data_IF_872067745273
#
_entry.id   IF_872067745273
#
_cell.length_a   1.000
_cell.length_b   1.000
_cell.length_c   1.000
_cell.angle_alpha   90.00
_cell.angle_beta   90.00
_cell.angle_gamma   90.00
#
_symmetry.space_group_name_H-M   'P 1'
#
loop_
_entity.id
_entity.type
_entity.pdbx_description
1 polymer ?
#
# COMPACT_ATOMS: atom_id res chain seq x y z
N UNK A 1 -6.45 -23.96 34.36
CA UNK A 1 -6.31 -23.38 35.66
C UNK A 1 -5.01 -23.66 35.48
N UNK A 2 -4.20 -22.83 35.01
CA UNK A 2 -2.46 -22.82 35.01
C UNK A 2 -1.91 -21.43 35.88
N UNK A 3 -1.35 -21.29 36.75
CA UNK A 3 -0.17 -20.20 37.57
C UNK A 3 0.81 -19.88 36.99
N UNK A 4 0.71 -17.92 36.41
CA UNK A 4 2.05 -17.55 36.24
C UNK A 4 3.34 -17.74 37.26
N UNK A 5 4.22 -17.89 37.60
CA UNK A 5 5.18 -17.67 38.72
C UNK A 5 6.16 -16.99 38.05
N UNK A 6 6.48 -15.47 38.70
CA UNK A 6 6.95 -14.77 37.84
C UNK A 6 8.22 -14.83 36.69
N UNK A 7 8.37 -13.68 36.08
CA UNK A 7 9.05 -13.04 34.51
C UNK A 7 9.76 -11.69 35.81
N UNK A 8 11.35 -12.01 35.81
CA UNK A 8 12.10 -10.70 36.05
C UNK A 8 12.50 -10.80 35.03
N UNK A 9 12.43 -9.54 34.33
CA UNK A 9 13.71 -8.91 33.27
C UNK A 9 14.73 -8.46 33.54
N UNK A 10 15.85 -9.18 33.07
CA UNK A 10 17.15 -8.17 33.25
C UNK A 10 17.74 -9.15 31.85
N UNK A 11 18.15 -8.08 30.94
CA UNK A 11 19.21 -8.50 29.94
C UNK A 11 18.36 -9.40 28.41
N UNK A 12 18.47 -8.40 27.63
CA UNK A 12 18.46 -8.85 25.94
C UNK A 12 18.55 -10.51 26.03
N UNK A 13 17.80 -11.55 25.87
CA UNK A 13 17.52 -12.62 25.02
C UNK A 13 15.88 -13.03 24.98
N UNK A 14 15.35 -13.18 24.13
CA UNK A 14 13.98 -13.87 24.61
C UNK A 14 14.22 -15.45 23.70
N UNK A 15 14.46 -16.28 24.84
CA UNK A 15 14.62 -17.96 24.51
C UNK A 15 13.19 -18.16 24.69
N UNK A 16 12.83 -19.12 24.08
CA UNK A 16 11.53 -20.48 23.66
C UNK A 16 12.31 -21.31 23.39
N UNK A 17 11.59 -21.82 24.69
CA UNK A 17 11.70 -23.48 24.93
C UNK A 17 10.38 -23.81 24.60
N UNK A 18 10.61 -24.55 23.46
CA UNK A 18 9.65 -25.64 23.35
C UNK A 18 9.61 -26.84 23.43
N UNK A 19 8.47 -27.57 24.81
CA UNK A 19 8.87 -29.17 25.09
C UNK A 19 7.58 -29.69 24.54
N UNK A 20 7.99 -30.69 23.69
CA UNK A 20 7.28 -31.35 22.70
C UNK A 20 7.29 -32.64 24.13
N UNK A 21 5.99 -33.21 24.19
CA UNK A 21 5.06 -34.47 25.03
C UNK A 21 5.95 -36.00 24.27
N UNK A 22 6.65 -36.59 24.56
CA UNK A 22 6.96 -38.22 24.00
C UNK A 22 8.37 -38.08 22.64
N UNK A 23 9.62 -38.02 23.09
CA UNK A 23 10.30 -38.52 22.31
C UNK A 23 11.66 -38.11 22.50
N UNK A 24 12.74 -38.94 22.56
CA UNK A 24 13.70 -38.24 22.99
C UNK A 24 14.55 -37.32 22.97
N UNK A 25 15.32 -36.60 23.58
CA UNK A 25 15.79 -34.97 22.72
C UNK A 25 17.50 -35.01 22.42
N UNK A 26 17.78 -34.55 21.21
CA UNK A 26 19.32 -33.93 21.39
C UNK A 26 19.13 -32.94 21.39
N UNK A 27 19.82 -32.63 22.32
CA UNK A 27 20.21 -30.92 22.04
C UNK A 27 21.59 -30.39 21.05
N UNK A 28 21.06 -29.63 19.76
CA UNK A 28 22.31 -28.96 19.23
C UNK A 28 22.20 -27.88 19.65
N UNK A 29 23.46 -27.58 20.27
CA UNK A 29 23.65 -25.72 20.74
C UNK A 29 24.41 -25.70 19.29
N UNK A 30 23.33 -23.78 18.55
CA UNK A 30 23.89 -23.01 17.70
C UNK A 30 24.37 -21.85 17.89
N UNK A 31 25.39 -21.65 18.04
CA UNK A 31 26.00 -20.25 18.46
C UNK A 31 25.63 -19.64 17.09
N UNK A 32 25.25 -18.69 17.05
CA UNK A 32 25.15 -17.26 15.77
C UNK A 32 26.25 -16.54 15.48
N UNK A 33 27.12 -15.76 14.85
CA UNK A 33 27.80 -14.80 15.22
C UNK A 33 27.36 -13.92 14.85
N UNK A 34 28.58 -13.54 15.71
CA UNK A 34 27.81 -11.62 15.89
C UNK A 34 28.44 -10.68 14.52
N UNK A 35 27.57 -10.75 13.78
CA UNK A 35 27.06 -9.69 13.09
C UNK A 35 26.25 -9.06 12.68
N UNK A 36 26.10 -7.87 12.08
CA UNK A 36 24.76 -6.90 12.56
C UNK A 36 24.03 -7.36 11.26
N UNK A 37 22.63 -7.49 11.84
CA UNK A 37 21.13 -8.08 10.90
C UNK A 37 21.00 -7.52 10.12
N UNK A 38 21.22 -8.02 8.56
CA UNK A 38 20.90 -7.86 7.23
C UNK A 38 19.17 -8.48 7.59
N UNK A 39 18.43 -7.36 7.31
CA UNK A 39 16.49 -7.84 7.15
C UNK A 39 17.00 -8.81 6.17
N UNK A 40 15.77 -10.10 5.88
CA UNK A 40 16.23 -11.09 5.34
C UNK A 40 14.41 -11.17 5.39
N UNK A 41 13.55 -10.62 3.96
CA UNK A 41 12.36 -10.53 3.78
C UNK A 41 11.93 -12.18 3.73
N UNK A 42 12.42 -12.91 3.80
CA UNK A 42 12.28 -14.50 3.94
C UNK A 42 11.55 -15.12 5.10
N UNK A 43 12.18 -14.43 6.16
CA UNK A 43 11.58 -15.54 7.04
C UNK A 43 10.27 -14.68 8.15
N UNK A 44 10.09 -13.18 7.18
CA UNK A 44 8.95 -12.72 7.99
C UNK A 44 7.60 -13.08 7.23
N UNK A 45 8.10 -13.72 5.70
CA UNK A 45 6.86 -14.64 5.26
C UNK A 45 6.29 -16.23 5.72
N UNK A 46 7.43 -16.79 6.44
CA UNK A 46 7.40 -18.12 6.78
C UNK A 46 6.87 -17.89 8.19
N UNK A 47 7.51 -17.13 9.06
CA UNK A 47 6.55 -16.75 9.90
C UNK A 47 5.12 -16.35 11.11
N UNK A 48 4.58 -15.89 9.23
CA UNK A 48 2.94 -15.68 9.49
C UNK A 48 2.39 -16.51 9.09
N UNK A 49 2.78 -17.59 8.28
CA UNK A 49 2.12 -19.07 7.81
C UNK A 49 1.60 -20.04 9.16
N UNK A 50 2.29 -20.00 10.26
CA UNK A 50 2.05 -20.93 11.31
C UNK A 50 1.56 -20.31 13.04
N UNK A 51 0.61 -19.06 12.66
CA UNK A 51 -0.26 -19.33 14.11
C UNK A 51 -1.41 -19.59 14.19
N UNK A 52 -1.95 -20.23 15.19
CA UNK A 52 -3.60 -20.32 14.98
C UNK A 52 -4.08 -19.25 15.87
N UNK A 53 -5.53 -19.36 15.05
CA UNK A 53 -6.19 -18.30 16.14
C UNK A 53 -6.85 -18.33 17.73
N UNK A 54 -6.58 -17.41 18.46
CA UNK A 54 -7.05 -17.47 19.64
C UNK A 54 -8.05 -16.59 20.29
N UNK A 55 -9.14 -17.15 20.78
CA UNK A 55 -10.32 -16.51 21.27
C UNK A 55 -9.85 -15.65 22.43
N UNK A 56 -10.84 -14.79 22.63
CA UNK A 56 -11.23 -13.59 23.68
C UNK A 56 -10.44 -14.27 24.83
N UNK A 57 -10.19 -12.97 25.94
CA UNK A 57 -9.98 -12.74 27.15
C UNK A 57 -9.95 -11.30 27.61
N UNK A 58 -10.74 -10.61 28.30
CA UNK A 58 -10.78 -9.52 28.19
C UNK A 58 -9.87 -8.28 29.49
N UNK A 59 -10.30 -7.11 29.56
CA UNK A 59 -10.02 -5.61 30.56
C UNK A 59 -8.07 -5.15 30.19
N UNK A 60 -8.31 -3.75 30.52
CA UNK A 60 -9.31 -2.77 30.37
C UNK A 60 -8.96 -1.44 29.28
N UNK A 61 -10.37 -0.68 28.94
CA UNK A 61 -10.43 0.59 28.38
C UNK A 61 -10.38 1.83 28.67
N UNK A 62 -9.29 2.34 27.96
CA UNK A 62 -8.87 3.87 27.79
C UNK A 62 -8.76 4.52 27.03
N UNK A 63 -10.11 5.50 27.34
CA UNK A 63 -11.13 6.16 26.44
C UNK A 63 -10.94 6.82 25.46
N UNK A 64 -11.73 6.69 24.39
CA UNK A 64 -12.41 7.02 23.72
C UNK A 64 -11.82 6.79 21.67
N UNK A 65 -12.02 5.80 21.26
CA UNK A 65 -12.62 5.49 19.95
C UNK A 65 -13.45 4.85 19.50
N UNK A 66 -14.65 5.82 19.01
CA UNK A 66 -15.98 5.56 18.84
C UNK A 66 -16.07 3.61 18.69
N UNK A 67 -16.88 2.58 18.97
CA UNK A 67 -16.90 1.43 19.53
C UNK A 67 -17.53 1.56 17.57
N UNK A 68 -17.01 0.98 16.92
CA UNK A 68 -17.96 -0.11 15.80
C UNK A 68 -19.62 0.46 15.50
N UNK A 69 -20.16 1.00 14.49
CA UNK A 69 -21.17 0.91 14.16
C UNK A 69 -21.73 -0.54 13.20
N UNK A 70 -21.91 -1.24 13.35
CA UNK A 70 -22.20 -2.38 12.43
C UNK A 70 -22.59 -2.41 10.84
N UNK A 71 -22.86 -0.93 10.85
CA UNK A 71 -22.93 -0.67 9.26
C UNK A 71 -21.70 -0.61 8.43
N UNK A 72 -20.20 -0.39 9.10
CA UNK A 72 -19.33 0.24 8.69
C UNK A 72 -18.51 -1.34 8.36
N UNK A 73 -18.94 -2.48 8.47
CA UNK A 73 -18.25 -3.67 8.27
C UNK A 73 -19.32 -4.63 7.34
N UNK A 74 -20.51 -4.18 7.11
CA UNK A 74 -21.53 -5.09 6.52
C UNK A 74 -21.21 -4.74 4.71
N UNK A 75 -19.95 -5.30 4.47
CA UNK A 75 -19.50 -5.35 3.29
C UNK A 75 -20.57 -5.96 2.12
N UNK A 76 -20.51 -5.06 1.12
CA UNK A 76 -21.32 -5.46 -0.03
C UNK A 76 -20.27 -6.47 -1.33
N UNK A 77 -21.22 -7.91 -1.17
CA UNK A 77 -20.52 -8.40 -2.05
C UNK A 77 -21.15 -8.33 -3.99
N UNK A 78 -20.16 -7.80 -4.58
CA UNK A 78 -20.35 -7.56 -5.96
C UNK A 78 -19.07 -8.33 -6.78
N UNK A 79 -19.84 -8.68 -8.18
CA UNK A 79 -19.33 -9.81 -9.06
C UNK A 79 -18.50 -10.83 -8.32
N UNK A 80 -18.39 -11.38 -7.06
CA UNK A 80 -17.38 -12.35 -6.19
C UNK A 80 -16.60 -11.50 -5.42
N UNK A 81 -16.61 -10.25 -5.15
CA UNK A 81 -15.92 -9.66 -4.32
C UNK A 81 -16.28 -8.78 -3.40
N UNK A 82 -15.60 -8.40 -2.46
CA UNK A 82 -16.43 -7.35 -1.21
C UNK A 82 -15.87 -6.58 -2.22
N UNK A 83 -16.77 -5.31 -1.26
CA UNK A 83 -16.35 -4.15 -1.77
C UNK A 83 -16.89 -3.14 -0.51
N UNK A 84 -16.14 -2.13 -0.36
CA UNK A 84 -16.36 -0.98 0.72
C UNK A 84 -18.18 -0.07 1.27
N UNK A 85 -18.32 -0.85 2.48
CA UNK A 85 -20.00 -0.32 2.61
C UNK A 85 -19.87 1.19 2.89
N UNK A 86 -18.69 2.22 4.18
CA UNK A 86 -18.72 3.38 4.35
C UNK A 86 -18.62 4.15 3.04
N UNK A 87 -19.81 5.28 2.46
CA UNK A 87 -19.69 5.62 1.21
C UNK A 87 -19.87 5.31 -0.01
N UNK A 88 -20.37 3.93 -0.08
CA UNK A 88 -20.88 2.85 -0.46
C UNK A 88 -21.01 3.43 -2.26
N UNK A 89 -19.56 3.12 -3.16
CA UNK A 89 -19.74 3.35 -4.49
C UNK A 89 -18.58 4.44 -4.88
N UNK A 90 -18.12 4.96 -3.35
CA UNK A 90 -17.02 6.35 -3.75
C UNK A 90 -15.54 5.07 -3.97
N UNK A 91 -15.30 4.03 -3.62
CA UNK A 91 -14.28 3.74 -4.44
C UNK A 91 -15.09 2.41 -5.06
N UNK A 92 -14.22 1.90 -6.02
CA UNK A 92 -14.67 0.87 -6.75
C UNK A 92 -13.81 -0.68 -6.70
N UNK A 93 -12.55 -0.78 -6.23
CA UNK A 93 -11.58 -1.63 -6.20
C UNK A 93 -11.94 -2.94 -4.98
N UNK A 94 -11.74 -3.64 -4.78
CA UNK A 94 -12.42 -4.57 -4.10
C UNK A 94 -11.97 -4.36 -2.10
N UNK A 95 -11.97 -4.88 -1.40
CA UNK A 95 -11.88 -4.95 0.11
C UNK A 95 -11.43 -6.27 0.56
N UNK A 96 -11.10 -7.13 -0.01
CA UNK A 96 -10.96 -8.43 0.35
C UNK A 96 -9.39 -9.37 0.06
N UNK A 97 -9.35 -9.97 1.16
CA UNK A 97 -7.82 -10.23 1.40
C UNK A 97 -7.23 -10.55 0.25
N UNK A 98 -7.68 -10.93 -0.70
CA UNK A 98 -6.94 -11.15 -2.17
C UNK A 98 -6.18 -10.00 -2.69
N UNK A 99 -7.36 -8.69 -2.66
CA UNK A 99 -6.44 -7.30 -2.63
C UNK A 99 -5.82 -6.94 -2.16
N UNK A 100 -6.15 -7.05 -0.40
CA UNK A 100 -4.94 -6.98 0.67
C UNK A 100 -3.41 -7.65 0.38
N UNK A 101 -3.39 -8.33 0.04
CA UNK A 101 -1.96 -9.42 -1.11
C UNK A 101 -1.81 -8.75 -2.02
N UNK A 102 -2.38 -7.90 -2.84
CA UNK A 102 -2.04 -7.89 -4.20
C UNK A 102 -1.56 -5.70 -3.68
N UNK A 103 -2.08 -5.72 -2.65
CA UNK A 103 -1.58 -4.32 -2.33
C UNK A 103 -0.70 -3.99 -1.44
N UNK A 104 -0.07 -5.35 -0.52
CA UNK A 104 1.17 -5.64 -0.20
C UNK A 104 2.37 -5.58 -1.12
N UNK A 105 1.94 -6.14 -2.72
CA UNK A 105 2.95 -6.73 -3.55
C UNK A 105 3.13 -5.28 -3.65
N UNK A 106 2.41 -4.42 -4.09
CA UNK A 106 2.06 -3.17 -4.76
C UNK A 106 3.35 -2.22 -4.06
N UNK A 107 3.14 -2.03 -2.34
CA UNK A 107 4.33 -1.48 -1.45
C UNK A 107 5.27 -1.77 -1.12
N UNK A 108 5.74 -3.07 -1.68
CA UNK A 108 7.12 -3.65 -1.36
C UNK A 108 7.34 -3.04 -2.96
N UNK A 109 7.25 -3.38 -4.41
CA UNK A 109 7.49 -2.98 -5.27
C UNK A 109 7.74 -1.15 -5.41
N UNK A 110 6.76 -0.54 -4.91
CA UNK A 110 6.70 0.85 -4.30
C UNK A 110 8.69 1.14 -3.96
N UNK A 111 8.83 0.98 -2.77
CA UNK A 111 9.52 0.87 -2.24
C UNK A 111 10.87 0.60 -2.89
N UNK A 112 11.08 -0.56 -3.23
CA UNK A 112 12.55 -1.04 -4.12
C UNK A 112 12.32 0.11 -5.63
N UNK A 113 10.89 0.50 -5.70
CA UNK A 113 11.48 1.53 -7.06
C UNK A 113 11.83 3.03 -6.81
N UNK A 114 11.77 3.50 -5.20
CA UNK A 114 12.05 4.37 -4.58
C UNK A 114 13.53 4.02 -3.97
N UNK A 115 14.29 3.03 -4.09
CA UNK A 115 15.41 3.08 -3.92
C UNK A 115 15.44 2.65 -1.84
N UNK A 116 14.37 1.59 -1.86
CA UNK A 116 14.23 0.88 -0.24
C UNK A 116 14.04 2.22 0.42
N UNK A 117 12.99 2.89 0.23
CA UNK A 117 12.49 4.02 1.00
C UNK A 117 11.57 4.41 0.80
N UNK A 118 10.62 4.32 2.37
CA UNK A 118 9.24 5.25 2.19
C UNK A 118 8.99 6.25 1.83
N UNK A 119 9.40 7.38 1.48
CA UNK A 119 9.47 8.57 0.45
C UNK A 119 10.44 9.14 0.31
N UNK A 120 10.56 10.55 -0.23
CA UNK A 120 11.97 11.09 -0.97
C UNK A 120 12.23 12.30 -0.15
N UNK A 121 10.54 13.02 0.03
CA UNK A 121 11.06 14.12 0.83
C UNK A 121 12.18 14.16 2.25
N UNK A 122 12.92 15.72 2.00
CA UNK A 122 14.07 15.59 3.07
C UNK A 122 13.54 16.56 4.35
N UNK A 123 12.98 15.42 5.20
CA UNK A 123 12.06 15.35 5.95
C UNK A 123 13.38 15.14 6.91
N UNK A 124 13.56 15.62 8.67
CA UNK A 124 13.91 15.51 9.61
C UNK A 124 13.32 14.53 11.10
N UNK A 125 13.61 13.15 11.15
CA UNK A 125 12.71 13.14 12.68
C UNK A 125 12.98 13.94 13.71
N UNK A 126 13.99 14.52 14.22
CA UNK A 126 13.72 15.56 15.32
C UNK A 126 12.61 16.81 15.11
N UNK A 127 12.46 17.18 13.95
CA UNK A 127 11.55 18.36 13.37
C UNK A 127 10.31 18.04 12.95
N UNK A 128 10.30 16.67 12.70
CA UNK A 128 8.50 16.13 12.21
C UNK A 128 8.18 15.83 13.70
N UNK A 129 6.72 16.24 14.16
CA UNK A 129 5.97 15.63 15.32
C UNK A 129 4.70 15.53 14.79
N UNK A 130 3.96 15.84 13.65
CA UNK A 130 3.29 14.83 13.09
C UNK A 130 2.87 14.65 11.99
N UNK A 131 3.00 13.18 11.29
CA UNK A 131 2.93 12.65 10.18
C UNK A 131 1.77 12.74 9.36
N UNK A 132 0.67 12.34 8.59
CA UNK A 132 -0.14 11.91 7.76
C UNK A 132 0.18 11.11 6.62
N UNK A 133 0.23 9.91 7.02
CA UNK A 133 -0.92 9.27 5.83
C UNK A 133 -1.44 8.83 5.44
N UNK A 134 -2.16 9.02 3.82
CA UNK A 134 -3.53 9.06 3.51
C UNK A 134 -3.46 7.64 2.33
N UNK A 135 -4.61 6.73 2.44
CA UNK A 135 -4.90 5.87 1.82
C UNK A 135 -3.63 5.18 2.30
N UNK A 136 -3.85 4.83 3.51
CA UNK A 136 -3.24 3.97 4.80
C UNK A 136 -2.98 2.28 4.20
N UNK A 137 -3.87 1.97 2.93
CA UNK A 137 -3.55 0.77 2.28
C UNK A 137 -2.13 -0.09 1.89
N UNK A 138 -0.89 1.10 1.98
CA UNK A 138 0.41 0.89 1.86
C UNK A 138 0.97 0.53 2.80
N UNK A 139 0.32 1.02 4.24
CA UNK A 139 1.09 0.37 5.53
C UNK A 139 2.22 1.47 6.09
N UNK A 140 2.09 2.76 5.19
CA UNK A 140 3.70 3.52 5.33
C UNK A 140 3.82 3.93 7.00
N UNK A 141 2.49 4.14 7.57
CA UNK A 141 2.25 4.87 8.76
C UNK A 141 2.58 4.10 10.08
N UNK A 142 2.67 2.57 9.67
CA UNK A 142 3.16 1.65 10.97
C UNK A 142 5.02 1.29 10.55
N UNK A 143 5.04 1.53 9.24
CA UNK A 143 6.58 0.89 8.63
C UNK A 143 7.61 2.30 9.14
N UNK A 144 7.31 3.49 9.44
CA UNK A 144 7.58 4.60 9.36
C UNK A 144 7.88 4.94 10.93
N UNK A 145 7.42 4.20 11.95
CA UNK A 145 6.93 4.07 13.08
C UNK A 145 8.15 4.49 13.63
N UNK A 146 9.37 3.22 13.77
CA UNK A 146 10.79 3.34 14.02
C UNK A 146 12.08 4.34 13.42
N UNK A 147 11.55 5.24 12.58
CA UNK A 147 11.77 6.36 11.95
C UNK A 147 11.93 7.43 12.87
N UNK A 148 10.43 7.48 13.40
CA UNK A 148 9.73 8.28 13.56
C UNK A 148 9.35 9.15 15.23
N UNK A 149 10.18 8.51 16.31
CA UNK A 149 9.80 7.50 17.31
C UNK A 149 9.35 8.83 18.08
N UNK A 150 9.30 10.31 18.06
CA UNK A 150 9.04 11.18 18.98
C UNK A 150 7.39 12.23 18.06
N UNK A 151 7.14 11.31 16.61
CA UNK A 151 6.08 11.87 15.90
C UNK A 151 4.72 11.27 16.61
N UNK A 152 3.64 11.93 16.08
CA UNK A 152 2.47 11.62 15.95
C UNK A 152 2.13 11.02 14.75
N UNK A 153 1.51 9.67 14.14
CA UNK A 153 1.66 9.43 12.74
C UNK A 153 0.32 8.92 12.77
N UNK A 154 -0.77 9.63 12.23
CA UNK A 154 -2.17 9.78 11.66
C UNK A 154 -2.42 8.70 10.20
N UNK A 155 -2.50 7.69 10.33
CA UNK A 155 -2.79 6.72 9.07
C UNK A 155 -4.73 7.05 8.35
N UNK A 156 -5.34 7.67 7.73
CA UNK A 156 -5.94 7.80 7.25
C UNK A 156 -6.90 6.52 6.38
N UNK A 157 -7.45 6.17 6.12
CA UNK A 157 -8.43 5.25 5.32
C UNK A 157 -10.10 5.30 5.05
N UNK A 158 -10.61 5.02 3.95
CA UNK A 158 -12.03 4.70 4.06
C UNK A 158 -12.40 3.56 4.65
N UNK A 159 -11.16 2.53 4.89
CA UNK A 159 -11.67 1.61 5.34
C UNK A 159 -11.32 0.88 6.34
N UNK A 160 -12.01 -0.11 7.42
CA UNK A 160 -10.70 -0.57 8.88
C UNK A 160 -9.93 -1.58 8.38
N UNK A 161 -8.98 -1.28 7.85
CA UNK A 161 -7.80 -2.58 7.21
C UNK A 161 -7.09 -2.45 8.29
N UNK A 162 -6.93 -2.05 9.63
CA UNK A 162 -5.83 -1.83 10.39
C UNK A 162 -5.39 -3.15 11.15
N UNK A 163 -4.42 -3.32 11.65
CA UNK A 163 -4.45 -4.33 12.54
C UNK A 163 -5.07 -4.06 13.74
N UNK A 164 -5.06 -5.15 14.26
CA UNK A 164 -5.46 -5.02 16.11
C UNK A 164 -4.74 -4.16 17.03
N UNK A 165 -3.22 -4.72 16.88
CA UNK A 165 -2.32 -3.68 17.59
C UNK A 165 -1.59 -3.08 16.48
N UNK A 166 -1.88 -1.90 17.33
CA UNK A 166 -0.38 -0.39 16.37
C UNK A 166 0.36 -0.04 17.74
N UNK A 167 1.64 0.60 17.75
CA UNK A 167 2.12 1.01 18.15
C UNK A 167 1.34 2.39 18.69
N UNK A 168 2.02 2.94 20.15
CA UNK A 168 1.41 4.05 20.90
C UNK A 168 1.18 5.27 19.99
N UNK A 169 2.25 5.69 19.43
CA UNK A 169 2.68 6.85 18.54
C UNK A 169 1.74 6.87 17.05
N UNK A 170 0.90 5.54 16.77
CA UNK A 170 0.57 5.13 15.17
C UNK A 170 -1.07 5.23 16.30
N UNK A 171 -2.23 6.24 15.26
CA UNK A 171 -3.07 6.82 15.35
C UNK A 171 -3.99 6.70 13.75
N UNK A 172 -4.81 5.61 13.94
CA UNK A 172 -5.95 5.58 12.67
C UNK A 172 -7.25 6.22 12.65
N UNK A 173 -7.41 6.71 11.28
CA UNK A 173 -8.77 7.45 11.21
C UNK A 173 -9.34 7.09 10.21
N UNK A 174 -10.34 6.38 10.24
CA UNK A 174 -11.52 5.95 9.00
C UNK A 174 -12.34 7.81 8.79
N UNK A 175 -11.94 8.03 7.96
CA UNK A 175 -12.21 9.16 7.54
C UNK A 175 -12.77 9.41 5.50
N UNK A 176 -13.19 10.27 4.71
CA UNK A 176 -13.00 10.61 3.72
C UNK A 176 -12.21 11.59 3.49
N UNK A 177 -10.89 11.64 3.33
CA UNK A 177 -10.17 13.22 3.23
C UNK A 177 -10.46 14.01 2.53
N UNK A 178 -11.63 13.90 1.24
CA UNK A 178 -11.85 14.94 0.63
C UNK A 178 -13.27 15.78 0.62
N UNK A 179 -13.39 15.02 2.05
CA UNK A 179 -14.80 15.85 2.90
C UNK A 179 -13.90 17.33 3.93
N UNK A 180 -14.44 18.23 4.17
CA UNK A 180 -13.90 18.97 5.23
C UNK A 180 -13.55 18.66 6.38
N UNK A 181 -11.97 18.98 6.60
CA UNK A 181 -11.24 18.51 7.46
C UNK A 181 -11.76 19.41 9.08
N UNK A 182 -11.79 18.68 9.83
CA UNK A 182 -12.14 19.19 11.76
C UNK A 182 -11.19 19.21 12.10
N UNK A 183 -9.55 19.09 11.60
CA UNK A 183 -8.62 19.01 12.30
C UNK A 183 -8.10 20.48 13.18
N UNK A 184 -7.67 20.56 13.91
CA UNK A 184 -7.53 22.17 14.84
C UNK A 184 -5.61 21.90 14.56
N UNK A 185 -4.97 20.95 14.12
CA UNK A 185 -3.62 20.91 14.28
C UNK A 185 -3.21 20.37 13.01
N UNK A 186 -2.15 21.21 12.39
CA UNK A 186 -1.52 21.09 11.26
C UNK A 186 -0.46 19.89 11.31
N UNK A 187 -0.23 19.41 10.31
CA UNK A 187 0.97 18.13 9.85
C UNK A 187 2.18 18.84 9.59
N UNK A 188 3.19 18.63 9.88
CA UNK A 188 4.25 18.26 9.83
C UNK A 188 4.93 17.92 8.12
N UNK A 189 4.26 16.89 8.22
CA UNK A 189 4.46 15.79 6.32
C UNK A 189 3.01 15.13 6.65
N UNK A 190 2.53 15.24 5.10
CA UNK A 190 1.38 14.95 4.35
C UNK A 190 2.19 13.66 3.30
N UNK A 191 1.80 12.99 3.42
CA UNK A 191 2.19 11.65 1.86
C UNK A 191 0.44 11.43 1.91
N UNK A 192 0.46 11.38 0.23
CA UNK A 192 -1.35 11.61 -0.17
C UNK A 192 -0.72 11.48 -1.67
N UNK A 193 -2.37 11.06 -2.64
CA UNK A 193 -2.08 11.15 -4.08
C UNK A 193 -2.27 12.64 -4.54
N UNK A 194 -3.13 13.21 -3.57
CA UNK A 194 -4.14 14.50 -4.05
C UNK A 194 -3.37 15.69 -3.17
N UNK A 195 -3.17 16.84 -3.69
CA UNK A 195 -3.08 18.12 -3.68
C UNK A 195 -4.42 19.13 -2.51
N UNK A 196 -5.19 18.17 -2.62
CA UNK A 196 -6.23 19.04 -1.68
C UNK A 196 -6.01 19.30 -0.06
N UNK A 197 -4.79 18.44 0.38
CA UNK A 197 -4.82 18.34 1.64
C UNK A 197 -3.76 19.53 2.00
N UNK A 198 -2.51 19.88 1.04
CA UNK A 198 -2.09 20.94 1.30
C UNK A 198 -2.41 22.50 2.54
N UNK A 199 -3.40 22.51 2.69
CA UNK A 199 -4.37 23.01 3.71
C UNK A 199 -3.92 22.73 4.98
N UNK A 200 -3.77 21.57 5.06
CA UNK A 200 -3.69 20.68 6.38
C UNK A 200 -1.87 20.70 6.98
N UNK A 201 -1.12 20.90 6.25
CA UNK A 201 0.54 21.48 6.32
C UNK A 201 0.82 22.56 7.25
N UNK A 202 1.52 22.36 8.43
CA UNK A 202 2.28 23.33 8.88
C UNK A 202 3.25 24.45 8.00
N UNK A 203 3.13 25.82 8.37
CA UNK A 203 3.67 26.52 7.91
C UNK A 203 5.70 25.27 7.65
N UNK A 204 5.87 25.36 6.41
CA UNK A 204 7.24 25.01 6.36
C UNK A 204 7.37 23.00 6.35
N UNK A 205 6.25 22.58 6.05
CA UNK A 205 5.93 20.85 6.74
C UNK A 205 5.72 20.52 5.23
N UNK A 206 6.10 19.51 5.01
CA UNK A 206 6.47 18.73 3.64
C UNK A 206 5.30 18.37 3.75
N UNK A 207 4.86 18.22 1.74
CA UNK A 207 3.99 17.05 1.15
C UNK A 207 4.44 16.27 0.24
N UNK A 208 4.58 15.48 0.53
CA UNK A 208 4.98 14.30 -0.74
C UNK A 208 3.77 13.63 -1.54
N UNK A 209 3.32 13.58 -2.56
CA UNK A 209 2.55 12.63 -3.96
C UNK A 209 3.72 11.87 -5.05
N UNK A 210 3.06 10.56 -4.48
CA UNK A 210 3.16 9.23 -5.59
C UNK A 210 2.33 8.62 -5.76
N UNK A 211 1.91 8.65 -7.06
CA UNK A 211 1.51 7.82 -8.12
C UNK A 211 1.79 7.35 -9.67
N UNK A 212 1.42 7.21 -10.16
CA UNK A 212 1.71 5.96 -11.70
C UNK A 212 0.85 6.44 -12.78
N UNK A 213 1.68 6.41 -13.96
CA UNK A 213 0.46 6.62 -14.65
C UNK A 213 -0.16 5.10 -15.41
N UNK A 214 -1.79 5.23 -16.07
CA UNK A 214 -2.12 4.11 -16.16
C UNK A 214 -1.82 3.39 -17.66
N UNK A 215 -1.70 4.03 -18.60
CA UNK A 215 -0.95 3.26 -19.93
C UNK A 215 0.85 2.97 -19.92
N UNK A 216 0.50 1.72 -19.98
CA UNK A 216 2.13 1.42 -20.14
C UNK A 216 3.03 2.23 -21.75
N UNK A 217 3.80 2.52 -21.17
CA UNK A 217 4.76 3.14 -22.33
C UNK A 217 6.13 1.88 -22.98
N UNK A 218 6.93 2.08 -23.80
CA UNK A 218 7.56 1.10 -24.76
C UNK A 218 8.22 1.92 -25.06
N UNK A 219 9.90 1.45 -25.10
CA UNK A 219 10.64 2.23 -25.96
C UNK A 219 10.97 1.89 -27.81
N UNK A 220 10.86 0.31 -27.31
CA UNK A 220 11.07 -0.33 -28.79
C UNK A 220 9.60 -0.79 -29.80
N UNK A 221 8.88 0.09 -29.46
CA UNK A 221 8.07 -0.83 -30.37
C UNK A 221 6.84 -1.93 -30.15
N UNK A 222 7.55 -2.54 -29.31
CA UNK A 222 7.12 -3.90 -29.04
C UNK A 222 5.44 -4.22 -28.18
N UNK A 223 5.25 -3.15 -28.07
CA UNK A 223 3.89 -3.17 -27.33
C UNK A 223 3.32 -1.69 -28.56
N UNK A 224 1.96 -2.10 -28.62
CA UNK A 224 1.19 -1.75 -29.40
C UNK A 224 -0.38 -1.55 -29.03
N UNK A 225 -0.99 -0.45 -29.89
CA UNK A 225 -2.72 -0.70 -29.18
C UNK A 225 -3.24 -2.23 -29.47
N UNK A 226 -2.70 -3.09 -30.22
CA UNK A 226 -3.30 -3.70 -31.02
C UNK A 226 -3.30 -5.04 -29.45
N UNK A 227 -2.52 -5.13 -28.35
CA UNK A 227 -2.23 -5.76 -27.46
C UNK A 227 -3.28 -5.70 -26.80
N UNK A 228 -3.63 -6.87 -25.94
CA UNK A 228 -5.04 -6.32 -24.98
C UNK A 228 -5.01 -5.95 -23.68
N UNK A 229 -3.30 -6.40 -23.26
CA UNK A 229 -3.62 -5.12 -22.18
C UNK A 229 -3.41 -3.66 -22.40
N UNK A 230 -3.41 -3.17 -23.80
CA UNK A 230 -3.86 -1.66 -23.85
C UNK A 230 -5.18 -1.38 -24.12
N UNK A 231 -5.82 -2.41 -25.06
CA UNK A 231 -7.34 -2.63 -24.31
C UNK A 231 -8.20 -2.06 -23.39
N UNK A 232 -7.33 -2.83 -22.79
CA UNK A 232 -7.91 -3.09 -21.34
C UNK A 232 -7.45 -1.54 -20.58
N UNK A 233 -6.44 -0.65 -20.52
CA UNK A 233 -6.33 0.72 -20.31
C UNK A 233 -6.79 1.28 -20.71
N UNK A 234 -7.06 1.24 -21.95
CA UNK A 234 -8.29 2.44 -22.81
C UNK A 234 -9.23 1.86 -22.04
N UNK A 235 -10.30 0.89 -22.05
CA UNK A 235 -11.41 0.51 -21.24
C UNK A 235 -11.64 1.11 -19.99
N UNK A 236 -10.56 1.05 -18.99
CA UNK A 236 -10.24 1.36 -17.81
C UNK A 236 -10.39 3.14 -17.79
N UNK A 237 -10.09 3.15 -18.75
CA UNK A 237 -9.69 4.97 -18.70
C UNK A 237 -10.72 5.99 -19.00
N UNK A 238 -11.53 4.89 -20.12
CA UNK A 238 -13.27 5.18 -20.38
C UNK A 238 -14.02 4.96 -19.12
N UNK A 239 -14.15 4.12 -17.96
CA UNK A 239 -15.04 3.98 -17.40
C UNK A 239 -14.51 5.04 -16.14
N UNK A 240 -13.17 5.18 -16.01
CA UNK A 240 -12.56 6.33 -15.17
C UNK A 240 -13.61 7.67 -15.23
N UNK A 241 -13.64 8.01 -17.11
CA UNK A 241 -14.15 9.29 -17.17
C UNK A 241 -15.64 9.45 -17.12
N UNK A 242 -16.44 8.48 -17.58
CA UNK A 242 -17.60 8.06 -16.96
C UNK A 242 -18.20 8.33 -15.75
N UNK A 243 -17.11 7.74 -14.69
CA UNK A 243 -17.67 8.16 -13.10
C UNK A 243 -17.11 9.69 -12.82
N UNK A 244 -16.64 10.43 -14.05
CA UNK A 244 -15.87 11.97 -13.80
C UNK A 244 -14.59 11.76 -12.48
N UNK A 245 -13.97 10.75 -12.67
CA UNK A 245 -12.80 10.42 -12.01
C UNK A 245 -11.52 10.94 -12.64
N UNK A 246 -10.47 11.40 -11.90
CA UNK A 246 -8.74 11.13 -12.66
C UNK A 246 -8.37 9.78 -12.39
N UNK A 247 -8.07 9.27 -13.68
CA UNK A 247 -7.31 7.94 -14.30
C UNK A 247 -6.59 8.03 -13.86
N UNK A 248 -5.34 8.99 -14.40
CA UNK A 248 -4.04 8.46 -14.37
C UNK A 248 -3.26 10.14 -13.61
N UNK A 249 -3.05 10.31 -12.47
CA UNK A 249 -2.97 11.67 -11.53
C UNK A 249 -1.22 11.82 -11.54
N UNK A 250 -0.42 10.51 -11.80
CA UNK A 250 0.36 10.66 -11.75
C UNK A 250 1.83 11.94 -12.48
N UNK A 251 1.54 11.47 -14.00
CA UNK A 251 2.03 12.85 -14.95
C UNK A 251 1.48 14.01 -14.47
N UNK A 252 0.32 14.58 -13.58
CA UNK A 252 -0.43 15.74 -13.33
C UNK A 252 0.41 16.24 -12.03
N UNK A 253 0.72 15.32 -11.23
CA UNK A 253 1.36 15.72 -9.88
C UNK A 253 2.32 16.64 -10.00
N UNK A 254 3.38 17.12 -11.14
CA UNK A 254 4.22 17.73 -10.95
C UNK A 254 3.21 19.21 -11.16
N UNK A 255 2.55 19.12 -12.33
CA UNK A 255 2.00 20.59 -12.43
C UNK A 255 1.25 20.45 -11.23
N UNK A 256 0.39 20.40 -10.19
CA UNK A 256 0.01 20.45 -8.88
C UNK A 256 0.62 21.19 -8.68
N UNK A 257 1.43 20.39 -7.94
CA UNK A 257 2.69 20.90 -6.81
C UNK A 257 2.97 22.37 -7.04
N UNK A 258 3.73 22.22 -8.36
CA UNK A 258 4.35 23.68 -8.88
C UNK A 258 2.98 24.77 -8.87
N UNK A 259 1.75 24.42 -9.49
CA UNK A 259 0.54 25.74 -9.22
C UNK A 259 0.35 26.08 -7.56
N UNK A 260 0.61 25.04 -7.05
CA UNK A 260 0.53 25.36 -5.62
C UNK A 260 1.57 25.64 -4.58
N UNK A 261 1.16 26.62 -3.73
CA UNK A 261 1.69 27.24 -3.10
C UNK A 261 3.31 26.61 -1.82
N UNK A 262 4.02 26.05 -2.80
CA UNK A 262 5.24 24.68 -2.39
C UNK A 262 6.61 25.66 -2.89
N UNK A 263 7.66 25.97 -1.99
CA UNK A 263 8.82 25.88 -2.47
C UNK A 263 9.42 24.38 -2.29
N UNK A 264 10.78 24.60 -2.73
CA UNK A 264 11.65 23.49 -2.73
C UNK A 264 11.47 22.44 -3.72
N UNK A 265 9.91 22.15 -4.46
CA UNK A 265 9.23 21.52 -5.40
C UNK A 265 10.38 20.75 -6.00
N UNK A 266 10.22 19.21 -5.84
CA UNK A 266 10.81 18.80 -6.76
C UNK A 266 10.20 17.71 -7.31
N UNK A 267 10.13 17.37 -8.48
CA UNK A 267 10.16 15.89 -9.37
C UNK A 267 10.85 14.52 -9.18
N UNK A 268 10.52 13.59 -9.13
CA UNK A 268 11.51 12.12 -9.28
C UNK A 268 10.17 11.52 -10.33
N UNK A 269 10.88 10.58 -11.08
CA UNK A 269 10.31 10.07 -12.14
C UNK A 269 10.93 8.67 -12.33
N UNK A 270 9.99 7.80 -12.42
CA UNK A 270 11.07 6.52 -12.14
C UNK A 270 9.86 5.43 -13.07
N UNK A 271 10.50 4.66 -14.17
CA UNK A 271 10.30 3.73 -14.95
C UNK A 271 10.19 2.18 -14.37
N UNK A 272 8.93 1.96 -14.51
CA UNK A 272 9.10 0.52 -13.22
C UNK A 272 8.30 -0.47 -15.31
N UNK A 273 9.57 -1.62 -14.70
CA UNK A 273 9.41 -2.66 -15.74
C UNK A 273 8.14 -3.15 -15.69
N UNK A 274 7.14 -3.90 -16.88
CA UNK A 274 6.63 -5.22 -16.70
C UNK A 274 6.81 -6.21 -17.57
N UNK A 275 7.44 -7.05 -16.36
CA UNK A 275 7.84 -7.95 -15.94
C UNK A 275 9.63 -7.91 -16.46
N UNK A 276 10.59 -9.10 -16.39
CA UNK A 276 11.70 -9.60 -16.17
C UNK A 276 12.75 -8.80 -17.36
N UNK A 277 11.96 -8.21 -18.46
CA UNK A 277 13.29 -8.17 -19.72
C UNK A 277 13.96 -7.24 -19.40
N UNK A 278 14.56 -6.69 -18.35
CA UNK A 278 15.78 -5.55 -18.16
C UNK A 278 16.84 -6.19 -18.14
N UNK A 279 17.97 -5.87 -18.59
CA UNK A 279 19.32 -6.71 -18.39
C UNK A 279 19.80 -5.81 -16.91
N UNK A 280 19.22 -5.01 -16.27
CA UNK A 280 19.74 -4.48 -15.08
C UNK A 280 19.38 -5.37 -13.64
N UNK A 281 19.98 -5.83 -13.12
CA UNK A 281 19.33 -6.47 -11.98
C UNK A 281 18.02 -6.35 -11.25
N UNK A 282 18.21 -4.84 -10.49
CA UNK A 282 17.50 -3.88 -10.13
C UNK A 282 15.85 -3.93 -10.43
N UNK A 283 16.07 -3.41 -11.71
CA UNK A 283 14.89 -3.66 -12.96
C UNK A 283 13.99 -4.71 -13.23
N UNK A 284 14.84 -5.70 -13.05
CA UNK A 284 14.35 -7.24 -13.22
C UNK A 284 13.82 -7.80 -12.46
N UNK A 285 14.19 -7.55 -11.06
CA UNK A 285 13.34 -7.81 -10.01
C UNK A 285 12.44 -7.04 -9.94
N UNK A 286 12.04 -5.57 -9.86
CA UNK A 286 10.63 -4.93 -10.00
C UNK A 286 9.90 -5.21 -10.68
N UNK A 287 10.69 -5.60 -12.23
CA UNK A 287 9.91 -6.33 -13.14
C UNK A 287 9.01 -7.55 -13.04
N UNK A 288 9.57 -8.70 -11.91
CA UNK A 288 8.89 -9.97 -11.72
C UNK A 288 7.94 -9.53 -10.61
N UNK A 289 8.03 -8.37 -9.67
CA UNK A 289 7.25 -7.51 -8.87
C UNK A 289 5.87 -7.25 -9.43
N UNK A 290 6.50 -6.22 -10.34
CA UNK A 290 5.15 -5.54 -10.90
C UNK A 290 4.51 -6.69 -12.17
N UNK A 291 4.86 -7.81 -12.53
CA UNK A 291 4.19 -8.83 -13.45
C UNK A 291 3.43 -9.37 -12.42
N UNK A 292 3.75 -9.85 -11.42
CA UNK A 292 3.13 -10.48 -10.20
C UNK A 292 1.80 -9.98 -9.67
N UNK A 293 2.01 -8.42 -9.35
CA UNK A 293 1.04 -7.36 -8.97
C UNK A 293 0.11 -7.46 -10.06
N UNK A 294 0.41 -7.38 -11.31
CA UNK A 294 -0.27 -7.00 -12.24
C UNK A 294 -1.58 -8.27 -12.65
N UNK A 295 -0.85 -9.55 -12.68
CA UNK A 295 -1.58 -10.43 -12.61
C UNK A 295 -2.51 -10.74 -11.53
N UNK A 296 -2.31 -10.53 -10.54
CA UNK A 296 -3.44 -10.72 -9.29
C UNK A 296 -4.33 -9.54 -9.02
N UNK A 297 -3.68 -8.32 -9.80
CA UNK A 297 -4.60 -7.25 -9.48
C UNK A 297 -6.20 -7.34 -11.07
N UNK A 298 -5.78 -8.23 -11.96
CA UNK A 298 -6.46 -8.06 -12.83
C UNK A 298 -8.17 -7.79 -12.67
N UNK A 299 -8.75 -8.84 -12.00
CA UNK A 299 -9.85 -9.24 -12.13
C UNK A 299 -10.13 -7.34 -10.99
N UNK A 300 -9.58 -7.08 -9.82
CA UNK A 300 -9.94 -6.23 -8.74
C UNK A 300 -10.19 -4.65 -10.29
N UNK A 301 -8.63 -4.65 -10.97
CA UNK A 301 -9.36 -3.09 -11.48
C UNK A 301 -10.38 -3.38 -13.16
N UNK A 302 -10.98 -4.54 -12.96
CA UNK A 302 -11.75 -4.48 -14.37
C UNK A 302 -13.16 -4.94 -13.66
N UNK A 303 -13.55 -5.92 -12.99
CA UNK A 303 -14.79 -6.62 -12.88
C UNK A 303 -15.95 -5.12 -12.66
N UNK A 304 -16.03 -4.69 -11.73
CA UNK A 304 -16.90 -3.56 -11.38
C UNK A 304 -16.48 -2.61 -12.02
N UNK A 305 -15.79 -1.70 -12.63
CA UNK A 305 -15.67 -1.06 -13.93
C UNK A 305 -16.42 -1.41 -15.17
N UNK A 306 -15.83 -2.63 -15.62
CA UNK A 306 -16.28 -3.27 -16.75
C UNK A 306 -17.64 -3.54 -16.85
N UNK A 307 -18.22 -4.09 -15.97
CA UNK A 307 -19.61 -4.38 -16.02
C UNK A 307 -20.30 -3.47 -15.81
N UNK A 308 -20.06 -2.72 -14.65
CA UNK A 308 -20.99 -1.54 -13.73
C UNK A 308 -21.43 -0.52 -14.76
N UNK A 309 -20.22 0.15 -15.28
CA UNK A 309 -20.15 1.42 -16.00
C UNK A 309 -20.19 1.35 -17.08
N UNK A 310 -19.24 0.25 -18.26
CA UNK A 310 -19.26 0.06 -19.23
C UNK A 310 -20.16 -0.58 -19.99
N UNK A 311 -20.92 -1.95 -19.33
CA UNK A 311 -21.82 -2.79 -19.55
C UNK A 311 -21.75 -3.72 -20.24
N UNK A 312 -20.48 -4.08 -20.27
CA UNK A 312 -19.42 -5.56 -20.30
C UNK A 312 -20.22 -6.63 -19.92
N UNK A 313 -20.43 -7.82 -20.47
CA UNK A 313 -20.77 -9.07 -20.00
C UNK A 313 -19.73 -9.63 -19.18
N UNK A 314 -19.93 -10.23 -18.21
CA UNK A 314 -18.44 -10.69 -17.54
C UNK A 314 -17.92 -11.99 -18.12
N UNK A 315 -18.42 -12.63 -18.90
CA UNK A 315 -17.79 -13.55 -20.70
C UNK A 315 -17.01 -12.94 -21.09
N UNK A 316 -17.22 -11.46 -21.62
CA UNK A 316 -16.16 -10.66 -22.61
C UNK A 316 -15.04 -10.07 -21.29
N UNK A 317 -15.26 -10.03 -20.13
CA UNK A 317 -14.37 -9.31 -19.54
C UNK A 317 -13.02 -10.38 -19.27
N UNK A 318 -13.99 -11.66 -19.06
CA UNK A 318 -12.87 -13.41 -18.65
C UNK A 318 -12.36 -13.59 -20.12
N UNK A 319 -12.84 -13.45 -21.15
CA UNK A 319 -12.21 -13.55 -22.20
C UNK A 319 -11.03 -12.27 -22.71
N UNK A 320 -11.09 -11.38 -22.12
CA UNK A 320 -10.08 -10.21 -22.31
C UNK A 320 -8.74 -10.61 -21.51
N UNK A 321 -9.18 -10.75 -20.17
CA UNK A 321 -8.42 -10.97 -18.97
C UNK A 321 -7.67 -12.47 -19.08
N UNK A 322 -8.02 -13.15 -20.14
CA UNK A 322 -7.32 -14.48 -20.61
C UNK A 322 -6.90 -14.02 -21.57
N UNK A 323 -6.93 -13.25 -22.12
CA UNK A 323 -6.11 -12.57 -23.46
C UNK A 323 -4.33 -12.02 -22.82
N UNK A 324 -5.19 -11.21 -21.82
CA UNK A 324 -4.02 -10.12 -21.17
C UNK A 324 -3.02 -10.92 -20.20
N UNK A 325 -3.94 -11.80 -19.76
CA UNK A 325 -2.74 -13.17 -18.95
C UNK A 325 -2.09 -13.89 -20.15
N UNK A 326 -2.34 -14.24 -20.90
CA UNK A 326 -1.13 -14.93 -22.00
C UNK A 326 -0.38 -13.66 -22.57
N UNK A 327 -0.60 -12.39 -22.87
CA UNK A 327 0.30 -11.23 -23.13
C UNK A 327 0.97 -11.35 -22.45
N UNK A 328 1.12 -11.07 -20.94
CA UNK A 328 2.23 -10.41 -19.44
C UNK A 328 3.09 -11.63 -19.29
N UNK A 329 2.54 -13.21 -19.50
CA UNK A 329 3.19 -14.56 -19.15
C UNK A 329 4.18 -14.48 -20.51
N UNK A 330 3.91 -14.25 -21.79
CA UNK A 330 4.55 -14.90 -22.83
C UNK A 330 5.95 -13.51 -22.81
N UNK A 331 6.05 -12.63 -22.75
CA UNK A 331 6.87 -11.66 -22.46
C UNK A 331 6.87 -11.13 -24.01
N UNK A 332 5.71 -10.63 -24.54
CA UNK A 332 5.75 -10.36 -25.92
C UNK A 332 6.62 -8.79 -26.20
N UNK A 333 6.83 -8.38 -24.72
CA UNK A 333 6.84 -6.89 -25.46
C UNK A 333 7.50 -6.40 -23.90
N UNK A 334 8.63 -5.22 -24.17
CA UNK A 334 9.22 -4.70 -23.29
C UNK A 334 8.56 -3.50 -22.57
N UNK A 335 7.15 -3.15 -22.16
CA UNK A 335 6.47 -2.49 -21.35
C UNK A 335 6.93 -1.82 -20.36
N UNK A 336 6.41 -0.89 -19.66
CA UNK A 336 6.99 -0.23 -18.27
C UNK A 336 6.05 0.75 -17.97
N UNK A 337 5.76 0.93 -16.74
CA UNK A 337 4.79 2.24 -16.59
C UNK A 337 5.76 3.04 -15.67
N UNK A 338 5.01 4.58 -15.66
CA UNK A 338 5.79 5.66 -15.26
C UNK A 338 5.80 5.92 -13.97
N UNK A 339 6.14 5.69 -13.00
CA UNK A 339 6.08 6.32 -11.74
C UNK A 339 6.66 7.50 -11.19
N UNK A 340 5.82 8.42 -10.59
CA UNK A 340 6.45 9.70 -10.26
C UNK A 340 5.85 9.81 -8.78
N UNK A 341 6.72 10.29 -8.01
CA UNK A 341 7.37 10.93 -7.14
C UNK A 341 7.73 12.15 -6.93
N UNK A 342 6.43 13.12 -6.50
CA UNK A 342 6.36 14.71 -6.57
C UNK A 342 6.67 15.24 -4.73
N UNK A 343 7.33 15.99 -4.22
CA UNK A 343 7.28 16.35 -3.11
C UNK A 343 7.66 17.98 -3.17
N UNK A 344 6.94 18.89 -1.87
CA UNK A 344 7.06 20.22 -2.10
C UNK A 344 6.98 20.59 -0.38
N UNK A 345 7.81 21.63 -0.39
CA UNK A 345 7.46 22.65 1.33
C UNK A 345 7.14 23.82 1.15
N UNK A 346 5.86 23.62 1.82
CA UNK A 346 4.77 25.08 2.37
C UNK A 346 5.67 25.91 2.26
N UNK A 347 5.11 26.74 2.14
CA UNK A 347 6.05 28.11 2.13
C UNK A 347 6.12 28.57 3.82
#
# INVERSE_FOLDING_TARGET
>A
MLKLIDAHARSSLLVFRIYRRGSATTIRHFELPSKPLVYDDSLLIQLMMHLPSMTESHIPSSSYTASWTSSVVDYPEEYGRTYHAFRAGSYNFPNDEREMDRLYLTHTMIVKTIGNKFFLAPIKAEATHRILDVGTVTGISIKIVDLFPNSEIFGNDLSPIQPEWVPPNVKFEIDDVESEWVVSNKYDFIFTITDLLAKNLAPKGWAEFQDMSVLYACDDGTLTEEHAIMKRDRLFIEACKKLGREDSPGPKLEGWVRQAPFKNAVHRHFKIPLGPWSKDAHNKDLGWCKLARTLEGLDAFTLKLFIGVLGWTREEVVVLLAQVRQELKSGAFHAYLNYHAVYGQKL
#
